data_IF_752931099094
#
_entry.id   IF_752931099094
#
_cell.length_a   1.000
_cell.length_b   1.000
_cell.length_c   1.000
_cell.angle_alpha   90.00
_cell.angle_beta   90.00
_cell.angle_gamma   90.00
#
_symmetry.space_group_name_H-M   'P 1'
#
loop_
_entity.id
_entity.type
_entity.pdbx_description
1 polymer ?
#
# COMPACT_ATOMS: atom_id res chain seq x y z
N UNK A 1 8.50 -8.63 19.68
CA UNK A 1 9.20 -7.66 18.93
C UNK A 1 10.16 -7.09 20.12
N UNK A 2 11.36 -6.87 20.48
CA UNK A 2 11.41 -5.96 22.02
C UNK A 2 11.61 -4.64 21.48
N UNK A 3 10.55 -4.23 21.99
CA UNK A 3 10.30 -2.82 22.18
C UNK A 3 10.63 -1.32 21.24
N UNK A 4 10.36 -2.14 19.62
CA UNK A 4 10.55 -1.02 18.41
C UNK A 4 10.09 -0.92 17.37
N UNK A 5 10.05 -0.33 15.87
CA UNK A 5 9.75 -0.76 14.68
C UNK A 5 10.10 -1.49 13.48
N UNK A 6 9.83 -1.80 13.07
CA UNK A 6 10.60 -2.24 11.75
C UNK A 6 9.59 -1.94 10.68
N UNK A 7 9.89 -1.67 9.66
CA UNK A 7 9.59 -1.01 7.93
C UNK A 7 9.63 -1.90 7.20
N UNK A 8 8.80 -2.63 6.55
CA UNK A 8 9.27 -3.32 5.05
C UNK A 8 8.82 -2.40 3.71
N UNK A 9 10.24 -2.30 3.24
CA UNK A 9 10.18 -1.37 2.04
C UNK A 9 10.34 -1.78 0.68
N UNK A 10 9.41 -1.51 -0.71
CA UNK A 10 10.84 -1.77 -1.82
C UNK A 10 11.85 -1.16 -1.90
N UNK A 11 12.46 -2.29 -2.86
CA UNK A 11 14.26 -1.69 -3.11
C UNK A 11 14.38 -2.20 -4.39
N UNK A 12 15.58 -1.21 -4.68
CA UNK A 12 16.10 -1.45 -6.23
C UNK A 12 17.58 -1.42 -5.85
N UNK A 13 17.73 -2.40 -5.92
CA UNK A 13 19.56 -2.79 -5.86
C UNK A 13 20.17 -3.81 -6.68
N UNK A 14 21.54 -3.87 -6.59
CA UNK A 14 22.66 -4.90 -7.19
C UNK A 14 22.33 -6.21 -6.99
N UNK A 15 21.95 -6.32 -5.46
CA UNK A 15 21.65 -7.85 -5.16
C UNK A 15 20.33 -8.12 -5.23
N UNK A 16 20.16 -8.99 -6.52
CA UNK A 16 18.66 -9.42 -7.03
C UNK A 16 19.39 -10.96 -6.74
N UNK A 17 18.44 -11.46 -5.73
CA UNK A 17 18.50 -12.72 -5.76
C UNK A 17 17.92 -13.72 -6.54
N UNK A 18 16.97 -13.53 -7.62
CA UNK A 18 16.14 -14.07 -8.55
C UNK A 18 16.53 -12.99 -9.66
N UNK A 19 17.58 -13.13 -10.84
CA UNK A 19 17.69 -12.19 -11.78
C UNK A 19 16.87 -11.57 -12.87
N UNK A 20 15.60 -12.35 -12.37
CA UNK A 20 14.26 -11.91 -13.66
C UNK A 20 13.39 -11.18 -12.78
N UNK A 21 13.99 -10.71 -11.45
CA UNK A 21 13.28 -9.94 -10.76
C UNK A 21 13.51 -8.29 -10.85
N UNK A 22 12.56 -7.46 -10.79
CA UNK A 22 12.88 -6.00 -11.09
C UNK A 22 11.82 -5.30 -9.96
N UNK A 23 12.50 -6.17 -8.72
CA UNK A 23 12.26 -5.62 -7.39
C UNK A 23 11.71 -6.43 -5.98
N UNK A 24 12.60 -6.24 -5.17
CA UNK A 24 11.93 -6.91 -4.06
C UNK A 24 12.09 -5.68 -2.26
N UNK A 25 11.55 -6.69 -1.62
CA UNK A 25 10.98 -6.12 -0.23
C UNK A 25 12.15 -6.42 0.82
N UNK A 26 12.75 -5.24 1.26
CA UNK A 26 14.01 -5.00 2.16
C UNK A 26 13.02 -4.70 3.42
N UNK A 27 13.91 -4.45 4.38
CA UNK A 27 13.11 -3.98 6.27
C UNK A 27 14.47 -2.98 6.75
N UNK A 28 13.99 -2.03 7.63
CA UNK A 28 14.80 -1.21 8.28
C UNK A 28 13.89 -1.61 9.57
N UNK A 29 15.20 -1.28 10.79
CA UNK A 29 14.65 -1.29 12.34
C UNK A 29 14.69 0.48 12.72
N UNK A 30 13.84 0.34 13.63
CA UNK A 30 14.24 1.76 14.28
C UNK A 30 13.59 1.52 15.48
N UNK A 31 14.31 1.96 16.77
CA UNK A 31 13.88 1.85 18.35
C UNK A 31 13.06 2.89 18.60
N UNK A 32 12.74 3.81 17.53
CA UNK A 32 12.49 5.54 18.13
C UNK A 32 11.38 6.15 16.81
N UNK A 33 11.04 4.96 15.71
CA UNK A 33 10.63 5.85 14.30
C UNK A 33 11.42 6.64 14.06
N UNK A 34 12.47 7.48 14.23
CA UNK A 34 13.06 8.75 13.59
C UNK A 34 14.35 8.16 13.18
N UNK A 35 15.51 7.07 13.63
CA UNK A 35 16.24 7.08 13.50
C UNK A 35 16.32 5.46 12.73
N UNK A 36 16.49 4.98 11.62
CA UNK A 36 16.10 3.80 10.61
C UNK A 36 17.45 3.30 9.99
N UNK A 37 17.97 2.28 10.80
CA UNK A 37 19.10 1.24 10.31
C UNK A 37 18.53 0.52 9.30
N UNK A 38 19.11 -0.17 8.19
CA UNK A 38 18.79 -1.10 7.15
C UNK A 38 19.25 -2.01 7.69
N UNK A 39 18.27 -3.40 8.04
CA UNK A 39 18.54 -4.92 7.95
C UNK A 39 19.10 -5.55 7.10
N UNK A 40 20.52 -6.50 7.40
CA UNK A 40 20.90 -7.51 6.40
C UNK A 40 19.87 -8.38 5.90
N UNK A 41 20.12 -8.27 4.30
CA UNK A 41 19.24 -9.52 3.22
C UNK A 41 17.68 -9.31 2.96
N UNK A 42 17.14 -9.81 2.26
CA UNK A 42 15.81 -9.70 0.85
C UNK A 42 15.26 -10.49 2.04
N UNK A 43 13.70 -9.27 2.55
CA UNK A 43 12.96 -10.03 2.91
C UNK A 43 11.69 -11.08 1.92
N UNK A 44 11.37 -10.23 1.32
CA UNK A 44 11.06 -11.10 -0.09
C UNK A 44 11.36 -10.88 -1.46
N UNK A 45 11.36 -11.59 -2.42
CA UNK A 45 11.62 -11.39 -4.07
C UNK A 45 10.42 -11.89 -4.77
N UNK A 46 10.36 -11.31 -5.86
CA UNK A 46 9.99 -11.67 -7.11
C UNK A 46 9.48 -12.33 -7.67
N UNK A 47 9.04 -13.59 -8.24
CA UNK A 47 9.08 -15.27 -8.25
C UNK A 47 7.61 -15.53 -8.36
N UNK A 48 7.17 -16.85 -9.52
CA UNK A 48 5.98 -17.37 -9.17
C UNK A 48 4.85 -16.59 -9.40
N UNK A 49 3.71 -17.19 -9.53
CA UNK A 49 2.20 -17.47 -9.80
C UNK A 49 1.92 -15.88 -9.33
N UNK A 50 1.39 -14.87 -9.85
CA UNK A 50 0.71 -13.45 -9.61
C UNK A 50 1.63 -12.51 -8.98
N UNK A 51 3.12 -12.79 -9.39
CA UNK A 51 4.71 -12.23 -8.89
C UNK A 51 5.67 -12.46 -9.96
N UNK A 52 5.61 -13.06 -11.01
CA UNK A 52 6.55 -13.40 -11.84
C UNK A 52 7.84 -12.36 -11.79
N UNK A 53 7.23 -11.25 -11.76
CA UNK A 53 9.10 -9.97 -12.31
C UNK A 53 8.91 -9.26 -11.05
N UNK A 54 7.70 -8.39 -10.43
CA UNK A 54 7.71 -7.35 -9.53
C UNK A 54 6.90 -7.91 -8.07
N UNK A 55 7.43 -7.32 -7.17
CA UNK A 55 6.78 -7.30 -6.10
C UNK A 55 6.74 -5.85 -4.98
N UNK A 56 5.59 -4.93 -4.94
CA UNK A 56 5.50 -4.03 -4.63
C UNK A 56 4.65 -3.83 -2.87
N UNK A 57 4.97 -2.72 -2.54
CA UNK A 57 3.96 -2.06 -1.30
C UNK A 57 3.80 -3.34 -0.41
N UNK A 58 4.30 -3.83 0.50
CA UNK A 58 4.14 -4.48 1.34
C UNK A 58 2.91 -4.11 2.20
N UNK A 59 2.81 -5.46 3.02
CA UNK A 59 1.32 -4.81 4.14
C UNK A 59 1.97 -5.97 5.21
N UNK A 60 2.37 -5.90 6.31
CA UNK A 60 2.48 -7.02 7.59
C UNK A 60 1.36 -7.49 8.38
N UNK A 61 0.90 -8.20 8.77
CA UNK A 61 -0.64 -8.08 10.06
C UNK A 61 0.27 -9.21 11.30
N UNK A 62 0.28 -9.48 12.23
CA UNK A 62 0.66 -10.35 12.88
C UNK A 62 -0.68 -11.54 12.50
N UNK A 63 -0.16 -12.74 12.66
CA UNK A 63 -0.86 -14.01 13.11
C UNK A 63 -1.33 -14.55 13.88
N UNK A 64 -3.03 -14.66 14.32
CA UNK A 64 -3.45 -15.38 15.32
C UNK A 64 -2.58 -16.09 16.74
N UNK A 65 -1.72 -17.31 15.57
CA UNK A 65 -1.06 -18.03 16.09
C UNK A 65 0.47 -18.10 16.43
N UNK A 66 0.82 -16.62 16.08
CA UNK A 66 1.69 -15.98 16.31
C UNK A 66 2.84 -15.92 15.15
N UNK A 67 3.75 -15.16 14.96
CA UNK A 67 4.31 -14.57 13.68
C UNK A 67 3.64 -13.87 13.05
N UNK A 68 4.16 -13.42 11.38
CA UNK A 68 3.38 -12.59 10.79
C UNK A 68 2.68 -13.07 9.40
N UNK A 69 2.46 -12.48 8.81
CA UNK A 69 1.89 -12.89 7.09
C UNK A 69 2.08 -11.42 6.29
N UNK A 70 3.00 -11.61 5.42
CA UNK A 70 3.17 -10.29 4.28
C UNK A 70 2.23 -10.44 3.26
N UNK A 71 1.24 -9.38 3.12
CA UNK A 71 0.96 -9.11 1.59
C UNK A 71 1.90 -8.42 0.76
N UNK A 72 1.81 -8.90 -0.66
CA UNK A 72 2.57 -7.74 -1.27
C UNK A 72 1.63 -7.85 -2.68
N UNK A 73 1.81 -6.73 -3.39
CA UNK A 73 1.30 -6.35 -4.79
C UNK A 73 2.29 -7.00 -5.37
N UNK A 74 2.12 -8.70 -6.35
CA UNK A 74 2.82 -9.02 -6.93
C UNK A 74 2.53 -8.70 -8.48
N UNK A 75 3.63 -8.64 -9.55
CA UNK A 75 3.41 -7.57 -10.99
C UNK A 75 3.81 -9.10 -11.53
N UNK A 76 3.53 -9.27 -12.86
CA UNK A 76 3.99 -10.57 -14.11
C UNK A 76 3.49 -9.47 -15.28
N UNK A 77 4.60 -9.85 -16.07
CA UNK A 77 4.35 -9.10 -17.61
C UNK A 77 3.67 -9.77 -18.20
N UNK A 78 2.70 -9.31 -19.57
CA UNK A 78 2.00 -10.29 -20.33
C UNK A 78 2.47 -10.24 -21.97
N UNK A 79 2.61 -11.12 -22.30
CA UNK A 79 3.33 -11.31 -23.67
C UNK A 79 2.27 -10.60 -24.69
N UNK A 80 1.03 -9.64 -24.52
CA UNK A 80 0.07 -8.91 -24.98
C UNK A 80 1.09 -7.10 -24.51
N UNK A 81 2.11 -6.67 -24.14
CA UNK A 81 2.81 -5.83 -23.19
C UNK A 81 2.06 -5.68 -21.76
N UNK A 82 2.57 -4.53 -21.21
CA UNK A 82 2.01 -4.52 -19.68
C UNK A 82 2.12 -5.25 -18.82
N UNK A 83 1.97 -5.28 -17.75
CA UNK A 83 1.72 -6.24 -16.46
C UNK A 83 1.04 -5.97 -15.48
N UNK A 84 0.54 -7.31 -15.52
CA UNK A 84 -1.17 -7.31 -14.65
C UNK A 84 -0.65 -7.47 -13.00
N UNK A 85 -1.82 -7.31 -11.97
CA UNK A 85 -1.22 -7.18 -10.52
C UNK A 85 -1.78 -7.93 -10.05
N UNK A 86 -1.71 -9.02 -8.85
CA UNK A 86 -2.30 -9.64 -8.04
C UNK A 86 -1.56 -9.76 -6.96
N UNK A 87 -2.66 -9.72 -5.43
CA UNK A 87 -1.81 -9.46 -4.19
C UNK A 87 -1.86 -11.34 -3.79
N UNK A 88 -0.40 -11.20 -3.79
CA UNK A 88 0.02 -12.94 -3.17
C UNK A 88 0.44 -12.47 -1.33
N UNK A 89 0.62 -13.38 -0.82
CA UNK A 89 1.19 -13.71 0.39
C UNK A 89 2.40 -14.32 0.65
N UNK A 90 3.41 -14.11 1.75
CA UNK A 90 4.13 -14.92 2.42
C UNK A 90 4.07 -15.11 4.39
N UNK A 91 4.53 -15.93 4.87
CA UNK A 91 4.56 -16.49 6.09
C UNK A 91 6.05 -16.08 6.64
N UNK A 92 6.39 -15.37 7.73
CA UNK A 92 7.55 -15.18 8.89
C UNK A 92 7.57 -15.69 10.19
N UNK A 93 8.06 -16.54 11.45
CA UNK A 93 8.13 -16.89 12.09
C UNK A 93 8.35 -15.42 13.20
N UNK A 94 9.56 -14.78 12.49
CA UNK A 94 10.35 -13.36 12.89
C UNK A 94 10.42 -12.30 12.31
N UNK A 95 9.64 -11.91 11.41
CA UNK A 95 9.13 -10.82 10.60
C UNK A 95 10.46 -11.06 10.08
N UNK A 96 11.45 -11.63 9.58
CA UNK A 96 12.80 -11.31 9.22
C UNK A 96 12.81 -12.66 7.61
N UNK A 97 12.96 -13.72 8.02
CA UNK A 97 12.61 -14.69 7.10
C UNK A 97 11.51 -15.14 6.26
N UNK A 98 10.96 -14.57 5.45
CA UNK A 98 9.83 -14.88 4.58
C UNK A 98 9.78 -16.55 3.84
N UNK A 99 8.95 -17.04 3.82
CA UNK A 99 8.41 -18.05 3.02
C UNK A 99 7.14 -18.23 2.09
N UNK A 100 7.64 -17.73 1.03
CA UNK A 100 6.36 -16.96 0.09
C UNK A 100 4.80 -18.94 0.34
N UNK A 101 3.72 -18.26 0.14
CA UNK A 101 2.12 -18.96 0.39
C UNK A 101 1.90 -19.09 -0.71
N UNK A 102 1.81 -20.41 -1.12
CA UNK A 102 1.40 -20.80 -2.65
C UNK A 102 -0.35 -20.33 -2.93
N UNK A 103 -0.52 -19.83 -4.32
CA UNK A 103 -1.34 -19.10 -4.82
C UNK A 103 -1.39 -17.78 -4.57
N UNK A 104 -2.32 -16.95 -5.79
CA UNK A 104 -2.94 -15.47 -5.04
C UNK A 104 -4.09 -15.45 -4.09
N UNK A 105 -3.85 -14.58 -3.30
CA UNK A 105 -4.64 -13.56 -2.28
C UNK A 105 -5.81 -13.19 -2.78
N UNK A 106 -5.75 -12.34 -3.79
CA UNK A 106 -6.67 -11.18 -4.63
C UNK A 106 -6.24 -10.85 -6.70
N UNK A 107 -7.07 -11.65 -7.23
CA UNK A 107 -6.48 -11.62 -8.36
C UNK A 107 -8.07 -11.57 -9.39
N UNK A 108 -8.03 -11.47 -10.80
CA UNK A 108 -9.07 -11.25 -11.72
C UNK A 108 -8.68 -11.69 -13.19
N UNK A 109 -9.06 -11.97 -13.90
CA UNK A 109 -9.01 -11.67 -15.39
C UNK A 109 -8.35 -10.59 -16.00
N UNK A 110 -9.33 -9.72 -15.65
CA UNK A 110 -9.56 -8.21 -16.25
C UNK A 110 -9.64 -7.28 -15.08
N UNK A 111 -9.17 -7.33 -14.51
CA UNK A 111 -8.60 -6.39 -13.24
C UNK A 111 -7.19 -6.72 -12.57
N UNK A 112 -6.45 -5.71 -12.50
CA UNK A 112 -5.00 -5.46 -11.60
C UNK A 112 -5.95 -5.58 -9.93
N UNK A 113 -4.71 -5.52 -9.25
CA UNK A 113 -5.25 -5.65 -7.59
C UNK A 113 -4.07 -5.39 -6.96
N UNK A 114 -3.71 -4.28 -6.19
CA UNK A 114 -2.44 -3.91 -6.02
C UNK A 114 -2.87 -3.12 -4.53
N UNK A 115 -1.00 -2.36 -3.81
CA UNK A 115 -1.31 -1.83 -2.50
C UNK A 115 -2.11 -2.36 -1.48
N UNK A 116 -1.82 -3.66 -1.00
CA UNK A 116 -3.32 -4.20 -0.29
C UNK A 116 -2.71 -3.69 1.52
N UNK A 117 -3.70 -2.99 1.90
CA UNK A 117 -3.97 -3.15 3.45
C UNK A 117 -4.68 -3.97 4.41
N UNK A 118 -4.50 -4.76 5.22
CA UNK A 118 -5.47 -5.81 5.62
C UNK A 118 -5.81 -5.28 7.23
N UNK A 119 -6.80 -5.41 7.53
CA UNK A 119 -7.47 -5.55 9.03
C UNK A 119 -8.25 -6.25 9.63
N UNK A 120 -8.10 -6.85 10.29
CA UNK A 120 -8.57 -8.00 11.41
C UNK A 120 -10.16 -7.33 11.43
N UNK A 121 -11.39 -8.20 11.37
CA UNK A 121 -12.69 -7.66 12.09
C UNK A 121 -12.58 -8.54 13.17
N UNK A 122 -13.42 -7.68 13.85
CA UNK A 122 -14.01 -8.41 14.98
C UNK A 122 -13.14 -8.99 16.32
N UNK A 123 -13.54 -9.76 16.26
CA UNK A 123 -12.51 -10.45 17.63
C UNK A 123 -10.87 -11.25 16.66
N UNK A 124 -10.81 -11.21 15.75
CA UNK A 124 -9.96 -11.43 15.27
C UNK A 124 -10.13 -12.87 14.35
N UNK A 125 -11.17 -12.93 14.00
CA UNK A 125 -11.64 -14.90 12.97
C UNK A 125 -11.81 -14.43 11.31
N UNK A 126 -11.96 -12.99 10.87
CA UNK A 126 -12.02 -12.31 9.99
C UNK A 126 -11.46 -11.57 9.63
N UNK A 127 -10.90 -11.48 7.98
CA UNK A 127 -9.92 -10.66 7.56
C UNK A 127 -10.91 -9.41 6.42
N UNK A 128 -10.61 -7.80 6.15
CA UNK A 128 -10.90 -7.25 5.14
C UNK A 128 -9.29 -6.71 4.56
N UNK A 129 -9.19 -6.69 3.26
CA UNK A 129 -8.19 -6.30 2.76
C UNK A 129 -8.87 -5.19 1.79
N UNK A 130 -8.01 -3.99 2.12
CA UNK A 130 -8.27 -2.80 1.32
C UNK A 130 -7.10 -3.04 -0.03
N UNK A 131 -7.86 -2.73 -1.24
CA UNK A 131 -6.72 -2.79 -2.21
C UNK A 131 -6.94 -1.80 -3.58
N UNK A 132 -6.06 -1.55 -3.75
CA UNK A 132 -6.21 -0.24 -5.10
C UNK A 132 -6.40 -1.85 -6.59
N UNK A 133 -7.77 -0.98 -7.03
CA UNK A 133 -8.53 -2.37 -8.41
C UNK A 133 -8.24 -0.96 -9.51
N UNK A 134 -7.70 -1.60 -10.69
CA UNK A 134 -7.82 -1.21 -12.15
C UNK A 134 -8.03 -2.26 -13.52
N UNK A 135 -8.78 -1.70 -14.42
CA UNK A 135 -8.90 -2.15 -15.06
C UNK A 135 -7.62 -2.98 -16.11
N UNK A 136 -8.18 -4.25 -16.76
CA UNK A 136 -6.85 -5.00 -17.19
C UNK A 136 -6.60 -5.61 -18.27
N UNK A 137 -6.57 -5.73 -19.42
CA UNK A 137 -5.03 -4.66 -20.46
C UNK A 137 -5.98 -3.36 -20.49
N UNK A 138 -5.25 -2.37 -20.38
CA UNK A 138 -5.63 -0.94 -19.93
C UNK A 138 -6.42 -0.49 -21.54
N UNK A 139 -7.52 -1.16 -22.19
CA UNK A 139 -8.18 -1.28 -23.32
C UNK A 139 -9.93 -1.21 -22.97
N UNK A 140 -10.35 -0.83 -23.59
CA UNK A 140 -11.44 -1.09 -24.16
C UNK A 140 -12.95 -1.09 -22.93
N UNK A 141 -13.41 -0.22 -22.29
CA UNK A 141 -15.14 -0.76 -20.95
C UNK A 141 -15.64 -2.22 -21.22
N UNK A 142 -15.89 -2.98 -20.60
CA UNK A 142 -16.77 -4.03 -20.88
C UNK A 142 -17.77 -4.22 -19.35
N UNK A 143 -19.00 -4.90 -19.92
CA UNK A 143 -19.84 -4.60 -18.70
C UNK A 143 -19.54 -5.24 -17.50
N UNK A 144 -19.45 -4.96 -16.13
CA UNK A 144 -18.82 -5.25 -14.83
C UNK A 144 -17.36 -5.22 -14.38
N UNK A 145 -16.78 -4.28 -15.67
CA UNK A 145 -15.28 -3.87 -15.44
C UNK A 145 -15.20 -2.43 -14.17
N UNK A 146 -14.36 -2.66 -13.42
CA UNK A 146 -13.45 -1.30 -13.02
C UNK A 146 -13.23 -0.34 -14.64
N UNK A 147 -14.10 0.71 -14.85
CA UNK A 147 -13.74 1.37 -15.71
C UNK A 147 -12.48 2.73 -15.62
N UNK A 148 -12.19 2.29 -14.22
CA UNK A 148 -11.32 4.08 -13.55
C UNK A 148 -10.40 2.90 -12.60
N UNK A 149 -9.62 3.68 -11.89
CA UNK A 149 -8.85 3.15 -10.63
C UNK A 149 -9.28 3.38 -9.44
N UNK A 150 -9.94 2.61 -8.64
CA UNK A 150 -10.30 2.71 -7.81
C UNK A 150 -9.89 2.13 -6.44
N UNK A 151 -10.16 2.12 -5.15
CA UNK A 151 -9.75 1.17 -4.09
C UNK A 151 -11.23 0.29 -3.87
N UNK A 152 -10.78 -0.93 -3.41
CA UNK A 152 -12.33 -1.69 -3.26
C UNK A 152 -11.35 -2.51 -1.90
N UNK A 153 -12.91 -3.14 -1.34
CA UNK A 153 -12.30 -4.13 -0.42
C UNK A 153 -12.75 -5.80 -0.87
N UNK A 154 -12.17 -6.90 -0.09
CA UNK A 154 -12.49 -8.18 0.19
C UNK A 154 -12.43 -8.73 0.97
N UNK A 155 -12.97 -10.01 1.61
CA UNK A 155 -13.59 -10.21 2.86
C UNK A 155 -12.81 -11.92 2.83
N UNK A 156 -12.22 -12.17 3.67
CA UNK A 156 -11.60 -13.77 3.96
C UNK A 156 -11.57 -14.14 5.18
N UNK A 157 -12.23 -15.51 5.40
CA UNK A 157 -12.27 -16.43 7.31
C UNK A 157 -10.52 -16.34 7.59
N UNK A 158 -9.99 -16.74 6.12
CA UNK A 158 -8.55 -17.52 6.95
C UNK A 158 -7.30 -16.50 6.63
N UNK A 159 -7.89 -15.07 5.67
CA UNK A 159 -6.97 -14.40 4.99
C UNK A 159 -5.89 -14.88 4.21
N UNK A 160 -6.14 -16.13 3.23
CA UNK A 160 -5.51 -16.91 2.44
C UNK A 160 -6.88 -16.57 1.18
N UNK A 161 -7.99 -16.88 1.32
CA UNK A 161 -9.31 -16.78 0.09
C UNK A 161 -10.07 -15.71 0.83
N UNK A 162 -9.61 -14.37 -0.36
CA UNK A 162 -10.17 -13.14 -0.25
C UNK A 162 -11.42 -13.06 -1.66
N UNK A 163 -12.85 -12.81 -0.98
CA UNK A 163 -14.10 -12.82 -1.84
C UNK A 163 -13.95 -11.40 -1.51
N UNK A 164 -14.39 -10.68 -2.69
CA UNK A 164 -14.29 -9.23 -3.26
C UNK A 164 -16.11 -8.82 -2.50
N UNK A 165 -16.24 -7.31 -1.88
CA UNK A 165 -17.19 -7.27 -1.41
C UNK A 165 -17.54 -6.29 -2.33
N UNK A 166 -19.11 -6.14 -2.32
CA UNK A 166 -19.79 -5.42 -3.55
C UNK A 166 -19.81 -3.58 -3.25
N UNK A 167 -19.26 -2.89 -4.44
CA UNK A 167 -18.62 -1.35 -4.41
C UNK A 167 -17.24 -1.03 -4.10
N UNK A 168 -17.55 0.28 -4.68
CA UNK A 168 -16.46 1.10 -4.70
C UNK A 168 -15.86 1.47 -2.88
N UNK A 169 -15.14 1.86 -2.84
CA UNK A 169 -14.55 2.29 -1.10
C UNK A 169 -13.99 3.71 -1.57
N UNK A 170 -13.27 3.88 -3.03
CA UNK A 170 -12.63 5.33 -2.65
C UNK A 170 -12.99 5.19 -4.44
N UNK A 171 -13.93 5.95 -4.94
CA UNK A 171 -13.63 6.81 -6.04
C UNK A 171 -12.36 8.04 -6.59
N UNK A 172 -12.67 8.06 -8.02
CA UNK A 172 -11.99 9.52 -8.63
C UNK A 172 -12.84 10.39 -8.61
N UNK A 173 -12.82 11.05 -7.82
CA UNK A 173 -14.20 12.45 -7.85
C UNK A 173 -13.44 13.98 -7.82
N UNK A 174 -12.21 14.14 -7.68
CA UNK A 174 -11.19 15.25 -8.28
C UNK A 174 -10.58 15.43 -9.16
N UNK A 175 -9.58 16.66 -9.42
CA UNK A 175 -9.01 16.90 -10.54
C UNK A 175 -7.33 16.51 -10.23
N UNK A 176 -7.30 16.65 -8.72
CA UNK A 176 -6.09 16.32 -7.84
C UNK A 176 -5.85 14.66 -7.58
N UNK A 177 -6.88 13.93 -8.38
CA UNK A 177 -7.06 12.26 -8.38
C UNK A 177 -7.80 12.10 -9.44
N UNK A 178 -7.52 12.59 -10.78
CA UNK A 178 -7.86 12.21 -12.13
C UNK A 178 -7.66 11.10 -12.74
N UNK A 179 -6.13 10.57 -12.42
CA UNK A 179 -5.59 9.25 -12.93
C UNK A 179 -6.03 8.00 -12.08
N UNK A 180 -5.38 8.03 -10.77
CA UNK A 180 -5.96 6.63 -10.00
C UNK A 180 -6.00 7.61 -8.31
N UNK A 181 -7.01 6.77 -7.91
CA UNK A 181 -6.59 6.33 -6.12
C UNK A 181 -6.06 5.44 -5.44
N UNK A 182 -5.29 5.10 -5.10
CA UNK A 182 -3.84 3.84 -4.75
C UNK A 182 -3.84 4.45 -3.33
N UNK A 183 -3.19 2.69 -2.94
CA UNK A 183 -2.54 2.44 -2.10
C UNK A 183 -3.14 3.12 -0.65
N UNK A 184 -4.12 2.41 -0.54
CA UNK A 184 -5.08 2.59 1.08
C UNK A 184 -4.39 2.49 2.11
N UNK A 185 -4.36 3.15 3.31
CA UNK A 185 -3.95 2.86 4.75
C UNK A 185 -4.63 3.21 5.44
N UNK A 186 -5.81 2.29 6.59
CA UNK A 186 -6.73 2.37 7.27
C UNK A 186 -6.56 1.89 8.39
N UNK A 187 -7.11 2.89 9.32
CA UNK A 187 -7.15 2.72 10.75
C UNK A 187 -8.40 2.78 11.18
N UNK A 188 -8.42 1.75 12.81
CA UNK A 188 -9.43 1.41 13.15
C UNK A 188 -9.78 2.66 14.25
N UNK A 189 -10.32 3.66 14.31
CA UNK A 189 -10.61 4.45 15.37
C UNK A 189 -11.03 3.71 16.70
N UNK A 190 -10.60 4.40 17.78
CA UNK A 190 -10.66 3.86 18.62
C UNK A 190 -12.03 4.39 19.55
N UNK A 191 -12.83 5.35 19.15
CA UNK A 191 -13.87 6.35 19.11
C UNK A 191 -15.20 5.04 18.70
N UNK A 192 -14.77 3.87 17.78
CA UNK A 192 -15.65 3.64 16.34
C UNK A 192 -15.24 3.96 15.13
N UNK A 193 -15.75 3.36 14.18
CA UNK A 193 -15.66 3.62 12.47
C UNK A 193 -14.33 3.44 11.94
N UNK A 194 -13.56 4.63 11.13
CA UNK A 194 -12.25 3.74 10.44
C UNK A 194 -11.70 5.24 9.61
N UNK A 195 -10.49 5.54 9.42
CA UNK A 195 -9.87 6.64 9.08
C UNK A 195 -9.10 5.75 7.71
N UNK A 196 -9.34 6.37 6.66
CA UNK A 196 -8.56 6.02 5.06
C UNK A 196 -7.28 7.07 5.26
N UNK A 197 -5.90 6.57 4.65
CA UNK A 197 -5.25 7.90 4.42
C UNK A 197 -5.13 6.97 3.00
N UNK A 198 -4.86 7.79 1.79
CA UNK A 198 -5.27 6.94 0.23
C UNK A 198 -4.04 8.60 -0.68
N UNK A 199 -3.46 7.88 -1.62
CA UNK A 199 -2.83 8.45 -2.81
C UNK A 199 -3.50 8.77 -3.88
N UNK A 200 -3.56 9.94 -4.34
CA UNK A 200 -4.80 10.70 -5.48
C UNK A 200 -3.48 10.94 -6.03
N UNK A 201 -3.60 10.42 -7.79
CA UNK A 201 -2.23 10.52 -8.65
C UNK A 201 -3.15 11.72 -9.86
N UNK A 202 -2.68 12.29 -10.43
CA UNK A 202 -2.50 13.35 -11.69
C UNK A 202 -1.68 13.39 -12.80
N UNK A 203 -1.67 13.14 -14.08
CA UNK A 203 -0.59 13.51 -14.99
C UNK A 203 0.06 14.43 -14.97
N UNK A 204 1.25 14.00 -14.89
CA UNK A 204 2.68 15.26 -14.86
C UNK A 204 3.65 14.94 -15.98
N UNK A 205 2.84 15.10 -16.94
CA UNK A 205 3.96 15.36 -18.21
C UNK A 205 4.82 16.12 -18.51
N UNK A 206 4.92 17.36 -17.53
CA UNK A 206 5.88 17.85 -17.48
C UNK A 206 7.36 17.75 -16.93
N UNK A 207 6.96 16.45 -15.51
CA UNK A 207 8.03 15.87 -15.24
C UNK A 207 9.22 14.78 -16.17
N UNK A 208 10.13 15.58 -16.50
CA UNK A 208 11.31 14.81 -17.24
C UNK A 208 11.95 13.31 -16.24
N UNK A 209 11.91 13.61 -15.55
CA UNK A 209 12.68 12.39 -14.74
C UNK A 209 11.89 11.87 -13.43
N UNK A 210 11.55 10.78 -12.67
CA UNK A 210 10.75 9.88 -12.16
C UNK A 210 9.64 9.78 -12.27
N UNK A 211 8.79 10.06 -11.24
CA UNK A 211 7.03 9.86 -11.45
C UNK A 211 6.72 10.48 -12.40
N UNK A 212 6.28 9.80 -13.30
CA UNK A 212 4.84 10.51 -14.45
C UNK A 212 3.68 11.14 -14.22
N UNK A 213 3.26 11.16 -12.41
CA UNK A 213 2.30 11.54 -11.62
C UNK A 213 3.06 12.05 -10.96
N UNK A 214 1.89 13.41 -10.53
CA UNK A 214 1.81 14.10 -9.13
C UNK A 214 1.23 13.17 -8.12
N UNK A 215 1.35 12.83 -6.89
CA UNK A 215 0.92 12.10 -6.38
C UNK A 215 1.09 13.43 -4.60
N UNK A 216 -0.79 12.76 -3.96
CA UNK A 216 -0.74 13.60 -2.85
C UNK A 216 -1.25 12.33 -2.20
N UNK A 217 -1.77 12.93 -0.65
CA UNK A 217 -1.98 12.00 0.00
C UNK A 217 -3.05 13.21 0.48
N UNK A 218 -4.65 11.95 0.52
CA UNK A 218 -5.92 12.40 0.67
C UNK A 218 -6.31 11.19 1.89
N UNK A 219 -7.61 12.29 2.48
CA UNK A 219 -8.01 11.17 3.52
C UNK A 219 -9.66 11.37 3.46
N UNK A 220 -9.74 9.88 4.28
CA UNK A 220 -11.69 9.45 4.03
C UNK A 220 -12.04 8.88 5.48
N UNK A 221 -12.76 8.92 6.40
CA UNK A 221 -13.78 8.54 7.14
C UNK A 221 -15.01 7.50 6.75
N UNK A 222 -15.81 6.61 7.66
CA UNK A 222 -15.98 5.35 7.86
C UNK A 222 -16.65 5.12 9.11
N UNK A 223 -18.07 4.67 9.23
CA UNK A 223 -18.08 4.18 10.29
C UNK A 223 -18.31 2.67 10.23
N UNK A 224 -18.65 2.27 9.39
CA UNK A 224 -18.63 0.56 8.55
C UNK A 224 -17.61 -0.07 8.15
N UNK A 225 -16.59 1.19 7.18
CA UNK A 225 -15.50 0.36 6.39
C UNK A 225 -15.92 0.38 5.21
N UNK A 226 -17.02 0.62 5.37
CA UNK A 226 -17.64 -0.30 3.51
C UNK A 226 -17.93 1.39 2.85
N UNK A 227 -18.50 2.20 3.62
CA UNK A 227 -19.45 3.13 2.78
C UNK A 227 -18.03 4.67 3.58
N UNK A 228 -17.89 5.42 2.31
CA UNK A 228 -16.32 6.19 2.74
C UNK A 228 -16.89 7.67 2.34
N UNK A 229 -15.94 8.62 3.53
CA UNK A 229 -16.75 10.06 2.79
C UNK A 229 -15.39 10.96 3.17
N UNK A 230 -15.23 11.49 1.86
CA UNK A 230 -13.87 12.33 1.65
C UNK A 230 -13.78 13.23 2.36
N UNK A 231 -12.70 13.82 2.97
CA UNK A 231 -12.33 14.86 3.28
C UNK A 231 -11.96 16.16 2.45
N UNK A 232 -12.60 17.06 2.67
CA UNK A 232 -12.49 18.14 1.61
C UNK A 232 -11.19 18.96 1.17
N UNK A 233 -10.06 18.40 2.04
CA UNK A 233 -8.60 18.57 1.55
C UNK A 233 -7.64 17.62 1.43
N UNK A 234 -6.76 18.11 1.25
CA UNK A 234 -5.05 17.49 1.07
C UNK A 234 -4.43 17.19 2.69
N UNK A 235 -4.48 16.37 2.17
CA UNK A 235 -3.74 15.81 4.31
C UNK A 235 -2.60 16.01 4.22
N UNK A 236 -1.88 15.54 2.89
CA UNK A 236 -0.13 16.17 2.47
C UNK A 236 0.19 16.00 1.15
N UNK A 237 0.28 17.06 0.78
CA UNK A 237 0.77 17.41 -0.14
C UNK A 237 1.90 17.39 -1.24
N UNK A 238 2.16 17.24 -1.86
CA UNK A 238 3.61 17.52 -2.71
C UNK A 238 4.11 18.67 -3.06
N UNK A 239 5.46 19.10 -2.96
CA UNK A 239 6.49 20.03 -3.80
C UNK A 239 7.16 20.60 -2.60
N UNK A 240 7.73 19.99 -2.05
CA UNK A 240 8.85 19.92 -0.37
C UNK A 240 10.13 19.47 -1.32
N UNK A 241 11.07 19.85 -0.53
CA UNK A 241 12.15 19.54 -1.54
C UNK A 241 12.94 17.90 -1.99
N UNK A 242 12.08 17.05 -1.25
CA UNK A 242 12.13 15.76 -1.27
C UNK A 242 10.97 14.89 -2.65
N UNK A 243 10.13 15.32 -2.19
CA UNK A 243 8.52 15.20 -3.09
C UNK A 243 8.02 15.75 -3.80
N UNK A 244 8.98 17.00 -4.59
CA UNK A 244 8.30 17.50 -5.67
C UNK A 244 7.36 17.46 -6.32
N UNK A 245 7.79 15.86 -6.75
CA UNK A 245 7.23 15.82 -7.57
C UNK A 245 5.83 14.82 -7.12
N UNK A 246 6.16 14.23 -6.13
CA UNK A 246 5.21 13.33 -5.77
C UNK A 246 5.19 12.62 -4.00
N UNK A 247 4.33 12.51 -3.26
CA UNK A 247 4.05 11.96 -2.30
C UNK A 247 3.01 11.20 -2.29
N UNK A 248 3.40 9.51 -1.63
CA UNK A 248 2.42 8.57 -2.06
C UNK A 248 2.73 7.53 -0.97
N UNK A 249 1.79 6.30 -0.95
CA UNK A 249 2.03 5.06 -0.83
C UNK A 249 1.83 5.57 1.25
N UNK A 250 1.25 5.53 1.40
CA UNK A 250 1.07 6.52 3.41
C UNK A 250 1.27 4.88 3.70
N UNK A 251 1.79 5.14 5.28
CA UNK A 251 1.67 4.26 6.19
C UNK A 251 1.68 4.95 7.60
N UNK A 252 0.97 4.43 8.61
CA UNK A 252 0.74 5.18 9.82
C UNK A 252 1.24 4.47 11.00
N UNK A 253 1.89 5.53 11.94
CA UNK A 253 2.16 4.39 13.24
C UNK A 253 1.92 5.16 14.11
N UNK A 254 1.01 5.20 15.59
CA UNK A 254 1.24 5.27 16.43
C UNK A 254 2.88 5.88 17.17
N UNK A 255 3.11 6.98 17.33
CA UNK A 255 4.23 7.52 18.47
C UNK A 255 3.89 7.40 20.19
N UNK A 256 4.75 6.81 20.62
CA UNK A 256 4.90 6.59 22.28
C UNK A 256 4.15 8.01 23.23
N UNK A 257 3.92 9.14 22.04
CA UNK A 257 3.94 10.74 22.78
C UNK A 257 2.59 11.32 22.35
N UNK A 258 1.47 10.10 22.01
CA UNK A 258 -0.03 9.91 21.23
C UNK A 258 0.45 10.88 19.85
N UNK A 259 0.95 11.28 19.58
CA UNK A 259 1.20 11.93 17.78
C UNK A 259 1.44 10.59 16.95
N UNK A 260 0.76 11.00 15.81
CA UNK A 260 1.15 10.36 14.45
C UNK A 260 2.34 10.21 13.81
N UNK A 261 2.82 9.25 13.63
CA UNK A 261 3.95 9.31 12.40
C UNK A 261 3.36 9.17 10.73
N UNK A 262 3.07 9.41 9.75
CA UNK A 262 3.13 9.06 8.55
C UNK A 262 4.34 8.96 7.66
N UNK A 263 4.87 7.64 7.41
CA UNK A 263 5.81 7.53 6.38
C UNK A 263 4.96 7.71 4.69
N UNK A 264 5.61 8.00 3.59
CA UNK A 264 5.30 7.89 2.20
C UNK A 264 6.27 7.60 1.40
N UNK A 265 6.29 7.67 0.37
CA UNK A 265 6.88 7.53 -0.98
C UNK A 265 7.05 9.11 -1.28
N UNK A 266 8.52 9.06 -1.79
CA UNK A 266 8.30 10.48 -2.36
C UNK A 266 9.83 10.67 -3.11
N UNK A 267 9.27 11.38 -4.39
CA UNK A 267 9.62 11.69 -5.46
C UNK A 267 10.63 12.98 -6.06
N UNK A 268 11.25 13.29 -5.97
CA UNK A 268 11.82 14.68 -6.30
C UNK A 268 12.08 14.80 -8.26
N UNK A 269 12.12 15.90 -8.64
CA UNK A 269 11.57 16.40 -10.12
C UNK A 269 13.14 15.68 -10.76
N UNK A 270 14.01 14.82 -10.17
CA UNK A 270 15.53 14.54 -10.46
C UNK A 270 15.22 13.20 -10.58
N UNK A 271 14.26 12.59 -10.10
CA UNK A 271 13.49 11.11 -10.09
C UNK A 271 14.04 10.29 -9.06
N UNK A 272 14.45 11.06 -8.36
CA UNK A 272 15.12 10.32 -6.79
C UNK A 272 14.05 9.85 -5.85
N UNK A 273 14.22 8.58 -5.72
CA UNK A 273 12.97 8.02 -5.03
C UNK A 273 13.18 8.03 -3.45
N UNK A 274 12.27 7.94 -2.16
CA UNK A 274 12.81 7.96 -1.22
C UNK A 274 11.89 7.79 -0.01
N UNK A 275 11.90 7.30 1.06
CA UNK A 275 10.46 7.75 2.06
C UNK A 275 11.15 8.66 3.19
N UNK A 276 10.28 9.70 3.34
CA UNK A 276 10.30 10.75 3.65
C UNK A 276 8.71 10.37 5.00
N UNK A 277 9.01 11.23 5.86
CA UNK A 277 7.61 11.46 6.81
C UNK A 277 7.50 12.68 7.48
N UNK A 278 5.93 12.43 7.75
CA UNK A 278 5.37 13.98 8.43
C UNK A 278 5.10 13.27 10.14
N UNK A 279 5.01 14.24 11.05
CA UNK A 279 4.21 14.04 11.89
C UNK A 279 3.32 14.85 12.86
N UNK A 280 2.44 14.16 12.87
CA UNK A 280 1.11 15.06 13.49
C UNK A 280 1.21 16.39 14.23
N UNK A 281 0.57 17.54 14.70
CA UNK A 281 0.63 18.58 15.56
C UNK A 281 0.06 17.79 16.66
N UNK A 282 0.75 18.49 17.80
CA UNK A 282 0.73 18.18 19.00
C UNK A 282 -1.08 18.28 19.39
N UNK A 283 -2.14 17.72 19.68
CA UNK A 283 -3.41 18.10 20.36
C UNK A 283 -3.35 19.29 21.13
N UNK A 284 -3.52 20.56 20.61
CA UNK A 284 -4.07 21.41 21.99
C UNK A 284 -4.95 20.94 22.48
N UNK A 285 -4.82 21.14 23.91
CA UNK A 285 -5.13 20.98 25.07
C UNK A 285 -6.46 21.55 24.80
N UNK A 286 -7.46 21.53 24.69
CA UNK A 286 -8.76 22.40 25.22
C UNK A 286 -8.89 22.30 26.21
N UNK A 287 -8.62 23.60 27.06
CA UNK A 287 -9.24 23.83 28.48
C UNK A 287 -10.42 23.82 28.47
#
# INVERSE_FOLDING_TARGET
>A
MDGGYRMYYHGFGPQRPNPASKGYILSAFSADAGQWEKEQGVRLDAGGEGAAHYIWSPEVIPLPDGGYRMYVEGRTEQAGGGAKSAIISAQSADGLVWQREPGVRLGGANTSYGAPRCLYLGDGGRYRLYASASPHPDIEPYAGAYNDHHIVSAISDDGLDFELEPGIRIAQESALESFSVYAPEVLRLGTGGYRMYYAGWVSAPEVVAGSKFHGRIFSAISDDGLAWTKDPGICLDNGGRWDAAKASEPCIIDLADGRFRLFYEACDYQGRWRIASATSGRAESTQ
#
